data_IF_031648391337
#
_entry.id   IF_031648391337
#
_cell.length_a   1.000
_cell.length_b   1.000
_cell.length_c   1.000
_cell.angle_alpha   90.00
_cell.angle_beta   90.00
_cell.angle_gamma   90.00
#
_symmetry.space_group_name_H-M   'P 1'
#
loop_
_entity.id
_entity.type
_entity.pdbx_description
1 polymer ?
#
# COMPACT_ATOMS: atom_id res chain seq x y z
N UNK A 1 20.64 5.67 -21.84
CA UNK A 1 20.74 4.77 -20.90
C UNK A 1 18.97 4.17 -20.92
N UNK A 2 18.02 3.17 -21.76
CA UNK A 2 16.52 3.66 -21.47
C UNK A 2 16.17 3.36 -20.07
N UNK A 3 15.32 3.97 -19.65
CA UNK A 3 14.88 3.36 -18.94
C UNK A 3 13.84 2.95 -18.56
N UNK A 4 14.26 1.42 -17.61
CA UNK A 4 12.83 0.16 -17.56
C UNK A 4 11.85 0.76 -16.55
N UNK A 5 11.89 2.17 -16.45
CA UNK A 5 10.06 2.36 -15.95
C UNK A 5 9.32 2.02 -16.68
N UNK A 6 8.38 1.18 -16.49
CA UNK A 6 6.97 0.88 -16.57
C UNK A 6 6.15 1.83 -16.53
N UNK A 7 5.40 2.35 -17.62
CA UNK A 7 4.22 3.45 -17.68
C UNK A 7 3.02 2.67 -17.28
N UNK A 8 2.64 2.70 -16.43
CA UNK A 8 0.96 2.85 -16.10
C UNK A 8 -0.10 3.74 -16.06
N UNK A 9 -0.87 3.29 -17.55
CA UNK A 9 -2.30 4.30 -17.83
C UNK A 9 -3.31 4.23 -17.37
N UNK A 10 -4.29 4.71 -16.26
CA UNK A 10 -5.11 4.52 -15.48
C UNK A 10 -6.04 5.88 -15.82
N UNK A 11 -7.33 4.95 -16.05
CA UNK A 11 -8.53 5.77 -16.25
C UNK A 11 -9.15 6.07 -14.80
N UNK A 12 -9.30 7.14 -14.69
CA UNK A 12 -9.87 7.90 -12.93
C UNK A 12 -11.19 8.62 -13.88
N UNK A 13 -11.95 8.55 -12.59
CA UNK A 13 -13.15 9.54 -12.75
C UNK A 13 -12.55 10.81 -12.29
N UNK A 14 -12.97 11.93 -13.01
CA UNK A 14 -12.79 13.61 -12.58
C UNK A 14 -12.72 13.96 -11.12
N UNK A 15 -13.11 13.35 -10.50
CA UNK A 15 -13.03 13.66 -9.09
C UNK A 15 -11.48 13.24 -8.07
N UNK A 16 -11.45 12.20 -8.58
CA UNK A 16 -9.93 11.58 -8.10
C UNK A 16 -8.68 11.92 -8.78
N UNK A 17 -9.01 12.62 -10.02
CA UNK A 17 -8.22 13.16 -10.61
C UNK A 17 -8.07 14.90 -10.63
N UNK A 18 -8.76 15.30 -10.52
CA UNK A 18 -9.30 16.40 -8.94
C UNK A 18 -8.88 16.80 -8.05
N UNK A 19 -8.71 15.55 -7.12
CA UNK A 19 -8.13 15.16 -5.97
C UNK A 19 -6.95 15.17 -6.25
N UNK A 20 -6.02 14.55 -6.68
CA UNK A 20 -4.96 14.27 -7.25
C UNK A 20 -4.16 15.30 -7.03
N UNK A 21 -4.58 16.35 -8.35
CA UNK A 21 -3.86 17.29 -8.47
C UNK A 21 -4.12 18.32 -7.56
N UNK A 22 -5.13 18.33 -6.92
CA UNK A 22 -5.09 19.15 -5.40
C UNK A 22 -4.31 18.25 -4.10
N UNK A 23 -3.56 17.75 -4.06
CA UNK A 23 -3.03 16.75 -3.42
C UNK A 23 -1.47 16.92 -3.65
N UNK A 24 -1.05 16.68 -5.18
CA UNK A 24 0.29 16.93 -5.74
C UNK A 24 0.49 18.76 -5.84
N UNK A 25 -0.38 19.75 -5.96
CA UNK A 25 -0.09 21.36 -5.54
C UNK A 25 0.36 21.29 -4.58
N UNK A 26 -0.27 20.92 -3.31
CA UNK A 26 -0.21 21.14 -2.09
C UNK A 26 0.84 20.44 -1.64
N UNK A 27 1.69 19.41 -2.37
CA UNK A 27 2.55 18.68 -2.01
C UNK A 27 4.34 19.66 -2.55
N UNK A 28 3.84 20.18 -3.28
CA UNK A 28 4.65 20.58 -4.33
C UNK A 28 5.26 19.59 -5.33
N UNK A 29 4.81 18.84 -5.72
CA UNK A 29 4.80 17.42 -6.55
C UNK A 29 4.49 17.31 -8.00
N UNK A 30 5.04 16.88 -8.65
CA UNK A 30 4.43 16.40 -10.01
C UNK A 30 3.16 15.18 -9.56
N UNK A 31 2.04 15.77 -10.23
CA UNK A 31 0.64 15.12 -10.38
C UNK A 31 1.27 13.55 -10.46
N UNK A 32 1.91 12.59 -11.57
CA UNK A 32 2.54 11.40 -11.49
C UNK A 32 3.38 11.24 -10.54
N UNK A 33 3.64 11.64 -9.67
CA UNK A 33 4.66 11.10 -8.74
C UNK A 33 3.32 11.26 -7.09
N UNK A 34 2.85 12.48 -7.33
CA UNK A 34 1.47 11.81 -6.17
C UNK A 34 0.82 10.65 -6.25
N UNK A 35 0.82 10.62 -7.58
CA UNK A 35 -0.10 9.44 -7.91
C UNK A 35 -0.13 7.80 -7.73
N UNK A 36 1.37 8.02 -8.14
CA UNK A 36 2.19 6.85 -7.79
C UNK A 36 2.25 6.45 -5.94
N UNK A 37 2.56 7.64 -5.25
CA UNK A 37 2.56 7.88 -4.04
C UNK A 37 1.32 6.77 -3.38
N UNK A 38 0.31 7.19 -3.87
CA UNK A 38 -1.24 6.71 -3.27
C UNK A 38 -1.23 5.59 -3.69
N UNK A 39 -0.69 5.45 -4.84
CA UNK A 39 -1.29 3.75 -5.68
C UNK A 39 -0.04 3.06 -4.59
N UNK A 40 1.08 3.35 -3.93
CA UNK A 40 1.94 2.74 -2.96
C UNK A 40 1.54 2.25 -1.63
N UNK A 41 0.51 3.34 -1.14
CA UNK A 41 -0.45 3.88 0.06
C UNK A 41 -1.69 3.11 -0.13
N UNK A 42 -2.55 3.06 -1.02
CA UNK A 42 -3.51 2.39 -1.66
C UNK A 42 -3.08 0.70 -1.12
N UNK A 43 -1.70 0.41 -2.15
CA UNK A 43 -1.46 -1.11 -1.68
C UNK A 43 -1.06 -1.51 -0.64
N UNK A 44 -0.37 -0.98 0.85
CA UNK A 44 -0.10 -1.22 1.85
C UNK A 44 -1.06 -1.58 2.59
N UNK A 45 -1.79 -0.27 2.65
CA UNK A 45 -3.45 -0.56 3.25
C UNK A 45 -4.10 -1.88 2.60
N UNK A 46 -4.43 -2.46 1.47
CA UNK A 46 -5.02 -3.45 1.07
C UNK A 46 -3.93 -4.89 1.68
N UNK A 47 -3.10 -4.67 1.63
CA UNK A 47 -1.91 -6.19 2.83
C UNK A 47 -2.26 -5.81 4.10
N UNK A 48 -2.10 -4.50 4.45
CA UNK A 48 -2.28 -4.68 5.54
C UNK A 48 -3.69 -5.13 6.59
N UNK A 49 -4.61 -4.87 5.78
CA UNK A 49 -5.73 -5.40 5.85
C UNK A 49 -6.23 -7.45 5.51
N UNK A 50 -5.21 -7.16 4.73
CA UNK A 50 -5.24 -9.17 4.67
C UNK A 50 -4.64 -9.95 5.70
N UNK A 51 -3.02 -8.70 6.08
CA UNK A 51 -2.38 -9.30 7.31
C UNK A 51 -3.36 -9.24 8.27
N UNK A 52 -4.30 -8.17 8.78
CA UNK A 52 -4.86 -8.74 9.77
C UNK A 52 -6.25 -9.51 10.06
N UNK A 53 -6.39 -9.85 8.67
CA UNK A 53 -7.56 -10.51 8.71
C UNK A 53 -7.15 -12.25 9.15
N UNK A 54 -5.81 -12.57 8.69
CA UNK A 54 -5.02 -13.46 8.88
C UNK A 54 -4.57 -13.82 10.19
N UNK A 55 -4.62 -12.58 10.74
CA UNK A 55 -3.53 -12.33 11.88
C UNK A 55 -5.28 -12.96 13.02
N UNK A 56 -6.28 -12.47 12.63
CA UNK A 56 -7.31 -12.61 13.61
C UNK A 56 -7.91 -14.09 13.55
N UNK A 57 -7.59 -14.83 12.29
CA UNK A 57 -7.79 -16.13 12.63
C UNK A 57 -7.05 -17.18 12.92
N UNK A 58 -5.96 -16.23 13.15
CA UNK A 58 -4.86 -16.94 14.55
C UNK A 58 -5.36 -16.81 15.63
N UNK A 59 -5.14 -15.54 15.89
CA UNK A 59 -5.29 -15.24 17.47
C UNK A 59 -6.88 -15.83 17.69
N UNK A 60 -6.96 -17.03 18.10
CA UNK A 60 -8.13 -17.81 18.70
C UNK A 60 -7.64 -18.26 19.90
N UNK A 61 -9.05 -18.27 20.80
CA UNK A 61 -8.56 -18.99 22.25
C UNK A 61 -7.85 -20.80 21.51
N UNK A 62 -7.17 -20.88 22.80
CA UNK A 62 -6.47 -22.43 22.48
C UNK A 62 -5.66 -22.33 21.44
N UNK A 63 -4.94 -21.08 20.50
CA UNK A 63 -3.97 -20.92 19.65
C UNK A 63 -2.95 -21.56 20.37
N UNK A 64 -1.89 -22.21 19.65
CA UNK A 64 -0.30 -22.28 19.58
C UNK A 64 0.29 -20.99 19.72
N UNK A 65 1.08 -20.55 20.63
CA UNK A 65 1.99 -19.70 21.03
C UNK A 65 3.44 -20.12 21.08
N UNK A 66 4.25 -19.49 20.05
CA UNK A 66 5.55 -19.89 20.66
C UNK A 66 6.12 -18.64 20.61
N UNK A 67 7.54 -18.95 21.50
CA UNK A 67 8.18 -17.86 21.88
C UNK A 67 8.45 -17.13 20.66
N UNK A 68 9.69 -15.94 20.88
CA UNK A 68 9.92 -14.91 18.93
C UNK A 68 11.26 -15.53 19.24
N UNK A 69 11.98 -15.79 20.39
CA UNK A 69 13.48 -16.70 19.96
C UNK A 69 13.32 -17.85 19.01
N UNK A 70 12.32 -19.07 18.93
CA UNK A 70 11.51 -20.15 18.41
C UNK A 70 11.17 -19.76 17.34
N UNK A 71 10.11 -18.59 17.23
CA UNK A 71 9.90 -18.34 15.82
C UNK A 71 10.74 -17.75 14.51
N UNK A 72 11.69 -17.33 15.80
CA UNK A 72 12.66 -16.28 14.44
C UNK A 72 14.20 -16.48 14.61
N UNK A 73 14.73 -17.68 14.92
CA UNK A 73 16.37 -18.06 15.35
C UNK A 73 16.43 -18.64 14.39
N UNK A 74 16.58 -18.16 12.91
CA UNK A 74 17.04 -18.47 11.47
C UNK A 74 17.89 -17.57 11.30
#
# INVERSE_FOLDING_TARGET
MATNKKRINITANPEIESAIKRAAKRDGVPVAAKASELIEIGLNLEEDMSLAGLASLRDQKGARYVSHQDAWSK
#
